data_IF_476561572759
#
_entry.id   IF_476561572759
#
_cell.length_a   1.000
_cell.length_b   1.000
_cell.length_c   1.000
_cell.angle_alpha   90.00
_cell.angle_beta   90.00
_cell.angle_gamma   90.00
#
_symmetry.space_group_name_H-M   'P 1'
#
loop_
_entity.id
_entity.type
_entity.pdbx_description
1 polymer ?
#
# COMPACT_ATOMS: atom_id res chain seq x y z
N UNK A 1 -0.08 -28.00 -7.72
CA UNK A 1 -0.24 -27.70 -6.31
C UNK A 1 0.93 -26.49 -6.09
N UNK A 2 2.11 -26.39 -7.40
CA UNK A 2 3.07 -25.31 -7.34
C UNK A 2 2.32 -24.16 -7.85
N UNK A 3 1.18 -24.16 -9.04
CA UNK A 3 0.28 -23.07 -9.84
C UNK A 3 -0.11 -22.11 -8.89
N UNK A 4 -0.86 -23.00 -7.36
CA UNK A 4 -2.05 -23.00 -6.47
C UNK A 4 -1.66 -21.98 -5.63
N UNK A 5 -0.01 -22.18 -5.60
CA UNK A 5 0.40 -21.68 -4.51
C UNK A 5 1.19 -19.92 -5.40
N UNK A 6 1.36 -20.33 -6.46
CA UNK A 6 2.00 -18.95 -6.92
C UNK A 6 0.83 -17.63 -7.10
N UNK A 7 -0.29 -18.42 -7.21
CA UNK A 7 -1.62 -17.36 -7.48
C UNK A 7 -2.12 -17.20 -5.85
N UNK A 8 -1.63 -18.23 -5.02
CA UNK A 8 -2.09 -17.59 -3.76
C UNK A 8 -1.24 -16.52 -2.74
N UNK A 9 0.27 -16.57 -3.78
CA UNK A 9 1.35 -15.42 -3.28
C UNK A 9 1.05 -14.42 -3.90
N UNK A 10 1.05 -14.13 -5.16
CA UNK A 10 0.70 -13.06 -6.02
C UNK A 10 -0.73 -12.60 -5.45
N UNK A 11 -1.89 -13.09 -5.17
CA UNK A 11 -2.95 -12.30 -4.71
C UNK A 11 -2.54 -11.50 -3.63
N UNK A 12 -2.05 -12.15 -2.25
CA UNK A 12 -1.64 -11.51 -1.17
C UNK A 12 -0.65 -10.47 -1.72
N UNK A 13 0.62 -10.77 -2.25
CA UNK A 13 1.23 -9.36 -2.57
C UNK A 13 0.59 -8.04 -3.41
N UNK A 14 -0.34 -8.23 -4.50
CA UNK A 14 -1.30 -7.20 -4.79
C UNK A 14 -2.22 -6.46 -4.09
N UNK A 15 -2.79 -7.63 -2.82
CA UNK A 15 -3.84 -6.86 -1.92
C UNK A 15 -3.10 -6.25 -0.87
N UNK A 16 -1.92 -6.71 -0.44
CA UNK A 16 -0.73 -5.91 0.34
C UNK A 16 -0.48 -4.50 -0.73
N UNK A 17 -0.22 -4.33 -1.62
CA UNK A 17 0.13 -3.29 -2.59
C UNK A 17 -1.27 -2.41 -2.69
N UNK A 18 -2.27 -3.04 -2.98
CA UNK A 18 -3.28 -2.28 -2.92
C UNK A 18 -3.85 -1.76 -1.76
N UNK A 19 -3.22 -2.00 -0.74
CA UNK A 19 -3.21 -1.21 0.49
C UNK A 19 -2.53 -0.38 0.58
N UNK A 20 -1.63 -0.18 0.32
CA UNK A 20 -0.43 0.90 0.43
C UNK A 20 -0.67 1.84 -0.48
N UNK A 21 -1.11 1.82 -1.92
CA UNK A 21 -1.34 2.62 -2.45
C UNK A 21 -2.76 3.69 -2.20
N UNK A 22 -3.80 2.42 -1.64
CA UNK A 22 -5.24 3.85 -1.29
C UNK A 22 -4.75 4.65 0.23
N UNK A 23 -3.93 4.00 0.93
CA UNK A 23 -3.58 4.67 2.37
C UNK A 23 -2.34 5.57 1.82
N UNK A 24 -1.74 5.59 1.02
CA UNK A 24 -0.70 6.78 -0.17
C UNK A 24 -1.64 7.86 -0.53
N UNK A 25 -2.92 6.94 -1.19
CA UNK A 25 -3.94 8.18 -1.77
C UNK A 25 -4.39 9.32 -0.83
N UNK A 26 -5.32 8.42 0.04
CA UNK A 26 -5.85 8.82 1.34
C UNK A 26 -4.87 9.75 2.09
N UNK A 27 -3.40 9.24 2.24
CA UNK A 27 -3.05 10.10 2.92
C UNK A 27 -2.40 11.78 2.35
N UNK A 28 -2.37 11.56 0.90
CA UNK A 28 -1.89 12.69 -0.31
C UNK A 28 -3.06 13.60 -0.30
N UNK A 29 -4.61 13.10 -0.10
CA UNK A 29 -5.66 14.14 -0.38
C UNK A 29 -5.39 14.71 0.96
N UNK A 30 -5.03 13.90 2.13
CA UNK A 30 -5.51 14.71 3.24
C UNK A 30 -4.64 15.65 3.84
N UNK A 31 -3.15 15.58 3.01
CA UNK A 31 -2.13 16.62 3.11
C UNK A 31 -2.57 17.87 2.44
N UNK A 32 -3.62 17.49 1.34
CA UNK A 32 -3.50 18.97 0.63
C UNK A 32 -5.34 19.51 1.10
N UNK A 33 -5.53 18.56 2.37
CA UNK A 33 -6.84 19.75 2.74
C UNK A 33 -8.38 19.45 2.62
N UNK A 34 -8.20 17.96 1.37
CA UNK A 34 -9.35 17.27 0.55
C UNK A 34 -10.17 16.55 1.45
N UNK A 35 -9.45 16.18 2.60
CA UNK A 35 -10.26 15.20 3.72
C UNK A 35 -10.00 15.49 5.38
N UNK A 36 -10.84 15.87 5.58
CA UNK A 36 -10.79 16.05 7.02
C UNK A 36 -10.17 15.45 8.37
N UNK A 37 -8.94 14.81 7.89
CA UNK A 37 -8.06 13.98 8.93
C UNK A 37 -7.31 15.10 9.50
N UNK A 38 -6.88 14.74 10.70
CA UNK A 38 -5.49 15.75 11.21
C UNK A 38 -4.40 15.41 10.30
N UNK A 39 -3.58 16.53 10.03
CA UNK A 39 -2.30 16.85 9.96
C UNK A 39 -1.49 15.59 10.00
N UNK A 40 -0.66 14.99 11.21
CA UNK A 40 -0.39 13.76 11.56
C UNK A 40 -0.79 12.55 11.43
N UNK A 41 -1.78 12.29 10.61
CA UNK A 41 -2.73 11.03 10.57
C UNK A 41 -2.77 11.21 8.92
N UNK A 42 -2.46 12.38 8.13
CA UNK A 42 -2.21 12.15 6.87
C UNK A 42 -0.89 11.98 6.27
N UNK A 43 -0.10 12.53 7.14
CA UNK A 43 1.45 11.90 6.99
C UNK A 43 1.77 10.82 7.37
N UNK A 44 1.46 10.23 7.98
CA UNK A 44 1.33 8.94 8.42
C UNK A 44 0.99 8.00 7.78
N UNK A 45 -0.95 8.25 7.28
CA UNK A 45 -1.07 7.14 5.79
C UNK A 45 -0.13 7.81 4.67
N UNK A 46 0.21 8.65 4.25
CA UNK A 46 0.90 8.77 3.59
C UNK A 46 2.66 8.19 3.17
N UNK A 47 3.01 8.21 4.19
CA UNK A 47 4.38 7.82 4.66
C UNK A 47 4.33 6.37 4.43
N UNK A 48 3.65 5.83 5.01
CA UNK A 48 2.93 4.19 5.55
C UNK A 48 2.65 3.24 4.47
N UNK A 49 1.76 4.33 3.78
CA UNK A 49 1.15 3.67 2.07
C UNK A 49 2.74 3.02 1.61
N UNK A 50 3.41 4.15 1.32
CA UNK A 50 4.61 4.55 0.33
C UNK A 50 5.70 3.18 1.00
N UNK A 51 5.74 3.47 2.00
CA UNK A 51 6.49 2.10 3.06
C UNK A 51 5.83 0.67 2.46
N UNK A 52 4.93 0.63 2.26
CA UNK A 52 3.98 -0.75 2.09
C UNK A 52 4.19 -1.07 0.61
N UNK A 53 4.52 -0.12 0.28
CA UNK A 53 4.40 0.19 -1.48
C UNK A 53 5.96 -0.93 -1.65
N UNK A 54 6.60 0.31 -1.56
CA UNK A 54 8.39 -0.26 -1.62
C UNK A 54 8.43 -1.90 -0.46
N UNK A 55 8.09 -1.86 0.26
CA UNK A 55 8.06 -2.93 1.15
C UNK A 55 7.45 -4.46 -0.08
N UNK A 56 6.32 -4.39 -0.36
CA UNK A 56 6.04 -5.63 -1.52
C UNK A 56 6.99 -5.46 -2.43
N UNK A 57 7.50 -4.18 -3.08
CA UNK A 57 8.58 -4.90 -4.39
C UNK A 57 9.86 -5.10 -3.88
N UNK A 58 10.72 -4.61 -2.87
CA UNK A 58 11.75 -5.13 -2.00
C UNK A 58 11.49 -6.35 -1.67
N UNK A 59 10.93 -6.49 -1.15
CA UNK A 59 10.59 -8.23 -0.08
C UNK A 59 9.57 -9.05 -0.25
N UNK A 60 8.69 -8.65 -1.35
CA UNK A 60 7.45 -9.72 -1.44
C UNK A 60 7.74 -10.11 -3.29
N UNK A 61 9.00 -9.18 -3.59
CA UNK A 61 9.15 -9.88 -5.11
C UNK A 61 8.21 -9.26 -6.03
N UNK A 62 7.30 -7.89 -5.69
CA UNK A 62 6.48 -7.23 -6.45
C UNK A 62 5.25 -7.65 -6.54
N UNK A 63 3.82 -6.77 -6.96
CA UNK A 63 2.76 -7.77 -7.19
C UNK A 63 2.82 -8.07 -8.84
N UNK A 64 4.20 -7.67 -9.35
CA UNK A 64 4.08 -8.59 -10.64
C UNK A 64 5.81 -9.34 -11.17
#
# INVERSE_FOLDING_TARGET
MLESQEIGVLGRNLGVYAIGVVLAIVGALGLVEILSVSMPVAILAFVGGIGLVLFVHEYLGGPF
#
